data_IF_208462956130
#
_entry.id   IF_208462956130
#
_cell.length_a   1.000
_cell.length_b   1.000
_cell.length_c   1.000
_cell.angle_alpha   90.00
_cell.angle_beta   90.00
_cell.angle_gamma   90.00
#
_symmetry.space_group_name_H-M   'P 1'
#
loop_
_entity.id
_entity.type
_entity.pdbx_description
1 polymer ?
#
# COMPACT_ATOMS: atom_id res chain seq x y z
N UNK A 1 -0.16 26.40 13.73
CA UNK A 1 -0.98 26.48 12.69
C UNK A 1 -0.24 25.86 11.32
N UNK A 2 -0.65 24.45 10.82
CA UNK A 2 -0.23 24.32 9.93
C UNK A 2 -0.68 24.47 8.36
N UNK A 3 0.21 25.30 7.65
CA UNK A 3 0.13 25.62 6.79
C UNK A 3 0.41 24.72 5.58
N UNK A 4 -1.09 24.24 5.06
CA UNK A 4 -0.94 23.07 3.66
C UNK A 4 -1.10 24.06 2.49
N UNK A 5 -0.29 22.87 0.98
CA UNK A 5 -0.23 23.75 0.03
C UNK A 5 -0.81 22.68 -1.01
N UNK A 6 -1.90 23.41 -1.88
CA UNK A 6 -2.02 22.43 -2.78
C UNK A 6 -1.67 22.46 -4.47
N UNK A 7 -0.95 21.87 -4.95
CA UNK A 7 -0.45 22.06 -6.42
C UNK A 7 -0.82 21.09 -7.50
N UNK A 8 -1.07 21.53 -8.49
CA UNK A 8 -1.00 20.65 -9.23
C UNK A 8 0.41 19.90 -10.08
N UNK A 9 0.51 19.23 -10.25
CA UNK A 9 1.55 18.14 -10.91
C UNK A 9 1.42 17.84 -12.50
N UNK A 10 2.09 18.78 -13.04
CA UNK A 10 2.46 18.94 -14.83
C UNK A 10 3.89 18.01 -14.42
N UNK A 11 3.20 17.01 -15.89
CA UNK A 11 4.56 16.03 -16.49
C UNK A 11 5.37 16.74 -17.08
N UNK A 12 6.44 17.06 -16.27
CA UNK A 12 8.15 17.76 -16.52
C UNK A 12 9.00 16.54 -16.30
N UNK A 13 10.16 16.69 -16.96
CA UNK A 13 11.52 15.59 -16.75
C UNK A 13 11.23 15.47 -15.11
N UNK A 14 11.69 16.90 -14.18
CA UNK A 14 11.64 17.13 -12.90
C UNK A 14 10.74 16.06 -12.27
N UNK A 15 9.29 15.82 -12.89
CA UNK A 15 8.58 15.02 -12.11
C UNK A 15 8.29 13.32 -12.60
N UNK A 16 9.10 12.41 -13.21
CA UNK A 16 9.50 11.59 -13.67
C UNK A 16 9.90 10.30 -12.24
N UNK A 17 10.28 11.29 -11.18
CA UNK A 17 10.70 10.28 -9.73
C UNK A 17 9.78 10.11 -9.60
N UNK A 18 8.96 11.29 -9.37
CA UNK A 18 7.21 10.87 -8.37
C UNK A 18 6.65 10.17 -9.44
N UNK A 19 5.86 9.88 -10.50
CA UNK A 19 5.49 8.75 -11.24
C UNK A 19 5.96 7.15 -11.18
N UNK A 20 7.49 7.65 -10.87
CA UNK A 20 8.31 6.01 -10.69
C UNK A 20 7.84 6.05 -9.54
N UNK A 21 8.07 6.32 -8.14
CA UNK A 21 7.20 6.37 -6.67
C UNK A 21 5.77 5.55 -6.77
N UNK A 22 5.00 5.98 -7.63
CA UNK A 22 3.84 5.60 -7.88
C UNK A 22 3.61 4.57 -8.30
N UNK A 23 4.56 4.69 -9.47
CA UNK A 23 4.72 2.89 -9.42
C UNK A 23 4.86 1.50 -9.13
N UNK A 24 6.02 2.28 -8.50
CA UNK A 24 6.28 1.40 -6.86
C UNK A 24 5.19 0.71 -5.96
N UNK A 25 4.89 2.28 -5.43
CA UNK A 25 3.61 2.10 -5.00
C UNK A 25 2.50 1.07 -5.34
N UNK A 26 1.99 1.46 -6.50
CA UNK A 26 1.17 0.58 -7.03
C UNK A 26 1.04 -0.85 -6.77
N UNK A 27 2.51 -1.68 -7.06
CA UNK A 27 3.19 -2.60 -7.09
C UNK A 27 2.83 -3.26 -5.42
N UNK A 28 2.80 -2.30 -4.41
CA UNK A 28 3.45 -2.83 -3.07
C UNK A 28 1.67 -2.80 -2.95
N UNK A 29 1.24 -1.57 -3.34
CA UNK A 29 -0.61 -2.28 -3.00
C UNK A 29 -0.92 -3.06 -3.84
N UNK A 30 -1.11 -3.47 -5.01
CA UNK A 30 -1.44 -4.95 -5.60
C UNK A 30 -1.11 -6.22 -5.04
N UNK A 31 0.33 -6.58 -4.63
CA UNK A 31 0.79 -7.44 -3.65
C UNK A 31 0.18 -7.46 -2.13
N UNK A 32 -0.12 -6.54 -1.66
CA UNK A 32 -1.05 -6.47 -0.52
C UNK A 32 -2.23 -6.93 -0.59
N UNK A 33 -2.91 -5.78 -1.62
CA UNK A 33 -4.21 -6.84 -1.72
C UNK A 33 -4.69 -8.70 -2.20
N UNK A 34 -3.53 -8.75 -3.11
CA UNK A 34 -3.34 -10.23 -3.60
C UNK A 34 -3.09 -11.34 -2.03
N UNK A 35 -2.30 -10.77 -1.05
CA UNK A 35 -2.19 -11.39 0.17
C UNK A 35 -3.09 -11.37 1.05
N UNK A 36 -4.05 -10.22 1.06
CA UNK A 36 -5.28 -10.52 1.35
C UNK A 36 -6.26 -11.38 1.20
N UNK A 37 -6.40 -11.41 -0.46
CA UNK A 37 -7.18 -12.13 -0.81
C UNK A 37 -7.33 -13.64 -1.10
N UNK A 38 -5.50 -13.94 -0.76
CA UNK A 38 -5.51 -15.22 -0.48
C UNK A 38 -5.86 -15.88 0.53
N UNK A 39 -5.60 -15.09 2.40
CA UNK A 39 -5.59 -15.06 3.48
C UNK A 39 -7.32 -15.32 3.41
N UNK A 40 -7.93 -14.52 2.96
CA UNK A 40 -9.07 -14.76 2.84
C UNK A 40 -10.15 -16.01 2.49
N UNK A 41 -9.55 -16.45 1.19
CA UNK A 41 -9.83 -17.18 0.64
C UNK A 41 -9.65 -18.91 1.80
N UNK A 42 -8.62 -18.80 2.34
CA UNK A 42 -8.21 -19.69 3.02
C UNK A 42 -8.91 -19.82 4.51
N UNK A 43 -8.96 -18.89 5.04
CA UNK A 43 -8.72 -18.56 6.62
C UNK A 43 -10.71 -17.47 6.85
N UNK A 44 -11.15 -16.83 6.00
CA UNK A 44 -12.46 -16.79 6.25
C UNK A 44 -12.00 -15.54 6.53
N UNK A 45 -10.74 -14.65 7.13
CA UNK A 45 -10.39 -13.44 7.83
C UNK A 45 -9.81 -12.76 7.08
N UNK A 46 -9.37 -11.37 8.21
CA UNK A 46 -8.63 -10.49 7.41
C UNK A 46 -7.14 -10.45 8.03
N UNK A 47 -6.10 -10.14 7.47
CA UNK A 47 -4.91 -10.27 8.08
C UNK A 47 -4.59 -8.84 8.74
N UNK A 48 -4.36 -8.54 10.27
CA UNK A 48 -4.04 -7.98 10.71
C UNK A 48 -3.15 -6.99 10.41
N UNK A 49 -3.16 -5.59 10.85
CA UNK A 49 -2.07 -4.52 10.69
C UNK A 49 -0.50 -4.42 10.77
N UNK A 50 -0.33 -5.53 12.13
CA UNK A 50 0.89 -6.03 12.80
C UNK A 50 1.78 -7.04 11.25
N UNK A 51 0.54 -7.86 11.36
CA UNK A 51 1.31 -9.00 10.08
C UNK A 51 1.54 -8.28 9.19
N UNK A 52 0.72 -7.60 8.36
CA UNK A 52 0.93 -7.23 7.62
C UNK A 52 1.87 -6.25 7.40
N UNK A 53 2.30 -5.49 8.29
CA UNK A 53 3.74 -4.83 8.18
C UNK A 53 5.13 -5.81 9.03
N UNK A 54 5.04 -6.99 9.32
CA UNK A 54 6.14 -7.77 9.55
C UNK A 54 5.99 -8.60 7.90
N UNK A 55 5.06 -8.90 7.15
CA UNK A 55 5.75 -9.03 5.98
C UNK A 55 5.87 -8.64 5.12
N UNK A 56 5.58 -6.98 4.80
CA UNK A 56 5.98 -6.05 4.16
C UNK A 56 7.86 -5.51 4.34
N UNK A 57 8.25 -5.94 5.82
CA UNK A 57 9.10 -5.78 6.40
C UNK A 57 10.16 -6.68 5.94
N UNK A 58 9.26 -8.16 5.69
CA UNK A 58 10.56 -9.40 5.08
C UNK A 58 10.05 -9.19 3.32
N UNK A 59 9.30 -8.56 2.83
CA UNK A 59 9.48 -8.77 1.61
C UNK A 59 10.54 -7.57 0.95
N UNK A 60 10.94 -6.74 1.79
CA UNK A 60 12.11 -5.53 1.52
C UNK A 60 13.33 -5.97 1.52
N UNK A 61 13.61 -7.39 2.26
CA UNK A 61 14.86 -7.71 2.01
C UNK A 61 14.79 -8.89 0.86
N UNK A 62 13.81 -9.03 -0.18
CA UNK A 62 13.89 -10.03 -0.99
C UNK A 62 14.32 -9.22 -1.88
N UNK A 63 15.07 -9.76 -3.35
CA UNK A 63 15.68 -9.27 -4.14
C UNK A 63 14.80 -8.51 -5.24
N UNK A 64 13.53 -9.37 -5.23
CA UNK A 64 12.95 -8.76 -6.13
C UNK A 64 12.07 -7.82 -5.58
N UNK A 65 11.89 -7.72 -4.44
CA UNK A 65 11.53 -6.19 -3.91
C UNK A 65 12.00 -5.75 -3.54
N UNK A 66 13.35 -5.34 -3.77
CA UNK A 66 14.51 -4.16 -3.27
C UNK A 66 14.14 -3.17 -3.64
N UNK A 67 13.50 -2.63 -4.18
CA UNK A 67 13.05 -1.25 -5.04
C UNK A 67 11.97 -0.45 -3.89
N UNK A 68 11.42 -1.39 -2.85
CA UNK A 68 10.48 -0.96 -1.97
C UNK A 68 11.20 -0.30 -1.17
N UNK A 69 12.74 -0.13 -0.96
CA UNK A 69 13.87 0.50 0.59
C UNK A 69 13.34 2.22 -0.58
N UNK A 70 13.24 2.22 -1.20
CA UNK A 70 13.57 3.68 -2.19
C UNK A 70 11.91 4.34 -1.72
N UNK A 71 10.63 3.39 -1.18
CA UNK A 71 9.79 4.55 -0.59
C UNK A 71 10.04 4.42 0.28
N UNK A 72 10.11 6.03 0.99
CA UNK A 72 10.12 6.21 2.53
C UNK A 72 9.15 5.24 3.57
N UNK A 73 9.75 4.83 4.54
CA UNK A 73 9.35 3.98 5.21
C UNK A 73 7.89 5.10 5.81
N UNK A 74 7.27 6.08 6.22
CA UNK A 74 5.91 6.56 5.86
C UNK A 74 5.03 6.20 5.49
N UNK A 75 5.68 6.53 4.16
CA UNK A 75 4.80 6.21 2.92
C UNK A 75 4.10 4.52 3.13
N UNK A 76 5.17 3.63 3.65
CA UNK A 76 4.62 2.19 3.30
C UNK A 76 3.93 1.59 4.51
N UNK A 77 4.13 2.71 5.84
CA UNK A 77 3.18 2.53 7.21
C UNK A 77 1.66 2.84 6.45
N UNK A 78 1.58 4.01 6.27
CA UNK A 78 0.18 4.66 5.86
C UNK A 78 -0.43 3.86 4.56
N UNK A 79 0.13 3.03 3.68
CA UNK A 79 -0.38 2.29 2.56
C UNK A 79 -0.71 1.07 3.77
N UNK A 80 -0.47 0.22 4.27
CA UNK A 80 -0.72 -0.67 5.18
C UNK A 80 -1.93 -0.62 6.17
N UNK A 81 -2.14 0.66 6.56
CA UNK A 81 -2.68 1.40 7.72
C UNK A 81 -3.89 1.91 6.56
N UNK A 82 -3.96 2.28 5.34
CA UNK A 82 -4.84 2.45 4.42
C UNK A 82 -5.74 1.11 4.00
N UNK A 83 -4.73 0.15 3.62
CA UNK A 83 -5.66 -1.18 3.19
C UNK A 83 -6.26 -2.05 4.50
N UNK A 84 -5.37 -1.78 5.80
CA UNK A 84 -6.23 -2.44 6.70
C UNK A 84 -7.80 -1.64 7.44
N UNK A 85 -7.53 -0.64 6.99
CA UNK A 85 -8.92 0.60 6.95
C UNK A 85 -9.73 0.07 5.89
N UNK A 86 -10.00 -0.05 4.55
CA UNK A 86 -10.59 -0.35 3.86
C UNK A 86 -11.09 -2.20 4.24
N UNK A 87 -10.17 -2.76 4.60
CA UNK A 87 -10.67 -4.11 4.83
C UNK A 87 -11.80 -4.17 6.34
N UNK A 88 -11.52 -3.59 7.19
CA UNK A 88 -11.90 -3.16 7.88
C UNK A 88 -13.60 -2.81 7.52
N UNK A 89 -13.70 -1.67 7.00
CA UNK A 89 -14.96 -1.56 6.04
C UNK A 89 -15.85 -2.61 5.48
N UNK A 90 -15.01 -3.38 4.68
CA UNK A 90 -15.36 -4.32 4.31
C UNK A 90 -15.90 -4.99 5.06
N UNK A 91 -15.33 -5.77 5.84
CA UNK A 91 -16.00 -6.38 6.75
C UNK A 91 -17.35 -5.89 7.82
N UNK A 92 -17.18 -4.68 7.87
CA UNK A 92 -18.11 -3.62 8.50
C UNK A 92 -19.31 -3.94 7.73
N UNK A 93 -19.60 -4.13 6.44
CA UNK A 93 -20.23 -4.15 5.22
C UNK A 93 -20.29 -2.85 4.90
N UNK A 94 -19.53 -1.72 5.29
CA UNK A 94 -19.74 -0.35 4.91
C UNK A 94 -18.85 0.05 3.56
N UNK A 95 -18.27 -1.43 2.62
CA UNK A 95 -17.68 -0.65 2.00
C UNK A 95 -17.40 -1.92 0.76
N UNK A 96 -17.24 -1.55 -0.08
CA UNK A 96 -16.77 -2.38 -1.31
C UNK A 96 -15.26 -2.99 -0.90
N UNK A 97 -15.23 -4.62 -1.74
CA UNK A 97 -14.03 -5.08 -1.22
C UNK A 97 -12.79 -4.46 -2.14
N UNK A 98 -11.39 -4.44 -1.35
CA UNK A 98 -10.39 -3.45 -2.16
C UNK A 98 -9.96 -3.74 -3.33
N UNK A 99 -9.94 -3.18 -4.41
CA UNK A 99 -9.53 -4.06 -5.95
C UNK A 99 -8.03 -3.37 -5.96
N UNK A 100 -7.46 -4.07 -7.07
CA UNK A 100 -6.42 -3.98 -7.76
C UNK A 100 -6.07 -2.34 -8.36
N UNK A 101 -4.60 -1.82 -8.35
CA UNK A 101 -4.91 -0.22 -8.68
C UNK A 101 -3.65 -0.05 -9.76
#
# INVERSE_FOLDING_TARGET
MLITYKQKLYTNDKTKHIDTLLRRYGVLYNHCIALHKRYYRLFKKYLKLYDLQKHITKLKKTHRYAFLKTLGSQTIQDLAERIDKAFKQFFNKQAKLPRFK
#
